data_IF_739813137176
#
_entry.id   IF_739813137176
#
_cell.length_a   1.000
_cell.length_b   1.000
_cell.length_c   1.000
_cell.angle_alpha   90.00
_cell.angle_beta   90.00
_cell.angle_gamma   90.00
#
_symmetry.space_group_name_H-M   'P 1'
#
loop_
_entity.id
_entity.type
_entity.pdbx_description
1 polymer ?
#
# COMPACT_ATOMS: atom_id res chain seq x y z
N UNK A 1 3.97 -1.72 -34.76
CA UNK A 1 3.27 -2.05 -33.56
C UNK A 1 3.39 -0.36 -33.13
N UNK A 2 2.01 -0.01 -32.51
CA UNK A 2 1.66 1.32 -32.38
C UNK A 2 2.10 1.44 -30.67
N UNK A 3 2.46 2.25 -30.64
CA UNK A 3 2.90 2.44 -28.57
C UNK A 3 1.67 1.71 -27.83
N UNK A 4 0.37 1.94 -27.95
CA UNK A 4 -0.76 1.05 -27.81
C UNK A 4 -0.40 -0.46 -27.20
N UNK A 5 -0.29 -1.31 -28.46
CA UNK A 5 0.12 -2.33 -28.92
C UNK A 5 0.99 -2.64 -27.61
N UNK A 6 1.59 -2.18 -27.83
CA UNK A 6 2.88 -2.46 -26.44
C UNK A 6 2.57 -2.19 -25.19
N UNK A 7 1.88 -1.30 -24.84
CA UNK A 7 1.74 -1.21 -23.48
C UNK A 7 -0.29 -1.52 -23.03
N UNK A 8 -0.54 -2.12 -24.01
CA UNK A 8 -2.22 -2.69 -23.60
C UNK A 8 -2.77 -3.37 -22.06
N UNK A 9 -1.71 -3.94 -21.95
CA UNK A 9 -1.76 -4.55 -20.37
C UNK A 9 -1.62 -3.38 -19.31
N UNK A 10 -0.94 -2.13 -19.49
CA UNK A 10 -0.99 -1.54 -18.70
C UNK A 10 -2.18 -0.51 -18.85
N UNK A 11 -2.53 -0.10 -20.13
CA UNK A 11 -3.59 0.32 -20.37
C UNK A 11 -5.17 -0.25 -19.43
N UNK A 12 -5.01 -1.54 -19.50
CA UNK A 12 -5.97 -2.69 -18.79
C UNK A 12 -6.19 -2.70 -17.47
N UNK A 13 -4.88 -2.44 -16.34
CA UNK A 13 -4.87 -1.55 -15.33
C UNK A 13 -5.60 -0.68 -14.78
N UNK A 14 -4.97 0.09 -15.41
CA UNK A 14 -5.07 1.48 -15.35
C UNK A 14 -7.06 1.84 -15.50
N UNK A 15 -7.20 1.39 -16.71
CA UNK A 15 -8.71 0.91 -16.65
C UNK A 15 -9.57 0.48 -15.74
N UNK A 16 -9.69 -0.41 -15.27
CA UNK A 16 -9.71 -1.59 -14.09
C UNK A 16 -9.82 -0.16 -12.82
N UNK A 17 -8.69 0.37 -12.34
CA UNK A 17 -8.58 1.09 -11.25
C UNK A 17 -9.14 2.25 -11.38
N UNK A 18 -9.68 2.79 -12.81
CA UNK A 18 -10.60 3.58 -12.99
C UNK A 18 -12.16 3.80 -12.93
N UNK A 19 -12.33 2.79 -13.43
CA UNK A 19 -13.51 1.78 -13.14
C UNK A 19 -14.03 1.64 -11.67
N UNK A 20 -12.99 1.20 -11.49
CA UNK A 20 -13.47 0.51 -9.97
C UNK A 20 -13.43 1.89 -8.77
N UNK A 21 -12.75 2.78 -8.89
CA UNK A 21 -12.63 3.87 -8.05
C UNK A 21 -14.20 4.79 -8.18
N UNK A 22 -14.38 4.62 -10.32
CA UNK A 22 -16.13 5.61 -10.45
C UNK A 22 -16.76 4.79 -9.89
N UNK A 23 -16.66 3.64 -9.90
CA UNK A 23 -18.07 2.38 -9.37
C UNK A 23 -18.43 2.91 -7.97
N UNK A 24 -16.94 2.97 -7.13
CA UNK A 24 -17.26 2.95 -5.89
C UNK A 24 -17.36 4.36 -5.18
N UNK A 25 -17.24 5.67 -6.21
CA UNK A 25 -18.20 6.78 -6.01
C UNK A 25 -19.85 6.85 -6.43
N UNK A 26 -19.96 6.31 -7.24
CA UNK A 26 -21.69 6.48 -8.11
C UNK A 26 -22.41 5.07 -7.08
N UNK A 27 -22.46 4.44 -6.39
CA UNK A 27 -22.58 3.48 -5.41
C UNK A 27 -22.98 3.78 -4.30
N UNK A 28 -23.74 4.73 -3.34
CA UNK A 28 -24.30 4.82 -1.79
C UNK A 28 -23.31 3.81 -1.13
N UNK A 29 -22.64 4.28 -0.18
CA UNK A 29 -21.95 3.41 0.69
C UNK A 29 -22.93 2.21 1.54
N UNK A 30 -24.06 2.43 1.98
CA UNK A 30 -25.07 1.33 2.30
C UNK A 30 -25.26 0.38 1.32
N UNK A 31 -25.68 0.65 -0.11
CA UNK A 31 -26.14 0.16 -1.04
C UNK A 31 -25.09 -1.33 -1.44
N UNK A 32 -23.97 -0.79 -1.13
CA UNK A 32 -22.29 -1.68 -1.52
C UNK A 32 -22.25 -2.34 -0.14
N UNK A 33 -22.39 -2.05 0.70
CA UNK A 33 -22.21 -3.31 2.11
C UNK A 33 -24.05 -4.37 2.06
N UNK A 34 -24.82 -3.58 2.14
CA UNK A 34 -25.91 -4.22 2.35
C UNK A 34 -26.42 -5.45 0.29
N UNK A 35 -25.50 -5.27 -0.75
CA UNK A 35 -25.23 -5.90 -1.67
C UNK A 35 -24.38 -7.19 -1.49
N UNK A 36 -23.12 -6.82 -0.82
CA UNK A 36 -21.83 -7.59 -0.41
C UNK A 36 -22.28 -8.82 1.00
N UNK A 37 -22.96 -7.69 1.58
CA UNK A 37 -22.71 -8.35 3.19
C UNK A 37 -21.93 -8.26 3.90
N UNK A 38 -22.06 -7.73 5.03
CA UNK A 38 -20.55 -7.06 5.73
C UNK A 38 -19.28 -8.09 6.45
N UNK A 39 -19.94 -9.25 6.43
CA UNK A 39 -18.66 -10.43 6.05
C UNK A 39 -17.77 -10.38 4.97
N UNK A 40 -18.72 -10.20 4.30
CA UNK A 40 -17.51 -10.34 2.66
C UNK A 40 -16.60 -9.10 2.71
N UNK A 41 -17.44 -7.82 3.30
CA UNK A 41 -16.54 -6.68 3.00
C UNK A 41 -15.55 -6.83 3.46
N UNK A 42 -14.55 -7.72 4.88
CA UNK A 42 -13.47 -8.05 5.20
C UNK A 42 -12.61 -8.71 4.23
N UNK A 43 -13.21 -9.29 3.71
CA UNK A 43 -12.40 -10.37 2.88
C UNK A 43 -11.96 -9.32 1.55
N UNK A 44 -12.83 -8.88 0.94
CA UNK A 44 -12.68 -7.55 -0.15
C UNK A 44 -11.51 -6.51 0.38
N UNK A 45 -11.56 -5.99 1.33
CA UNK A 45 -10.79 -4.98 1.88
C UNK A 45 -9.69 -5.67 1.84
N UNK A 46 -9.42 -6.90 2.45
CA UNK A 46 -8.67 -7.50 2.70
C UNK A 46 -7.59 -7.81 1.37
N UNK A 47 -8.03 -8.35 0.07
CA UNK A 47 -8.28 -8.58 -1.36
C UNK A 47 -7.23 -7.28 -1.82
N UNK A 48 -8.24 -6.38 -1.88
CA UNK A 48 -7.77 -4.95 -2.29
C UNK A 48 -6.78 -4.38 -1.78
N UNK A 49 -6.53 -4.74 -0.38
CA UNK A 49 -5.08 -3.73 0.32
C UNK A 49 -3.96 -4.84 -0.05
N UNK A 50 -3.81 -5.59 -0.55
CA UNK A 50 -2.82 -7.00 -0.41
C UNK A 50 -2.71 -6.95 -2.04
N UNK A 51 -3.46 -6.97 -2.99
CA UNK A 51 -3.34 -6.70 -4.05
C UNK A 51 -2.80 -5.09 -4.65
N UNK A 52 -3.28 -4.30 -3.64
CA UNK A 52 -3.02 -2.61 -4.32
C UNK A 52 -2.59 -2.54 -3.07
N UNK A 53 -2.54 -2.48 -1.79
CA UNK A 53 -1.69 -1.65 -0.63
C UNK A 53 -1.74 -0.33 -0.73
N UNK A 54 -0.77 0.26 0.20
CA UNK A 54 -0.43 1.64 0.36
C UNK A 54 0.44 1.97 -1.13
N UNK A 55 0.33 1.46 -1.95
CA UNK A 55 1.23 1.67 -3.43
C UNK A 55 0.81 3.05 -3.88
N UNK A 56 2.02 3.69 -4.98
CA UNK A 56 1.48 4.65 -5.81
C UNK A 56 0.54 5.15 -6.19
N UNK A 57 0.12 4.30 -6.86
CA UNK A 57 -1.05 3.80 -7.96
C UNK A 57 -2.34 3.74 -7.55
N UNK A 58 -2.38 2.99 -5.78
CA UNK A 58 -3.72 2.32 -5.74
C UNK A 58 -3.71 3.21 -4.34
N UNK A 59 -3.24 3.13 -3.25
CA UNK A 59 -3.29 4.30 -1.87
C UNK A 59 -4.68 4.97 -2.49
N UNK A 60 -5.05 5.83 -3.19
CA UNK A 60 -6.32 6.70 -3.07
C UNK A 60 -7.79 5.76 -3.40
N UNK A 61 -7.33 4.24 -3.70
CA UNK A 61 -8.49 3.00 -4.10
C UNK A 61 -8.30 2.05 -3.17
N UNK A 62 -8.01 1.99 -2.09
CA UNK A 62 -7.60 1.48 -0.48
C UNK A 62 -8.43 2.26 0.09
N UNK A 63 -8.03 3.42 0.36
CA UNK A 63 -8.68 4.70 1.24
C UNK A 63 -9.87 4.85 1.00
N UNK A 64 -10.15 4.89 -0.28
CA UNK A 64 -11.37 4.89 -0.66
C UNK A 64 -12.48 3.93 -0.37
N UNK A 65 -11.91 2.63 -0.70
CA UNK A 65 -13.03 1.02 0.04
C UNK A 65 -13.23 1.41 1.30
N UNK A 66 -12.01 1.47 2.50
CA UNK A 66 -11.88 1.51 3.61
C UNK A 66 -13.29 2.33 4.01
N UNK A 67 -12.56 4.30 3.51
CA UNK A 67 -14.14 4.78 4.09
C UNK A 67 -15.17 4.19 3.74
N UNK A 68 -15.68 3.96 2.49
CA UNK A 68 -16.66 3.78 1.87
C UNK A 68 -17.45 2.14 2.95
N UNK A 69 -16.71 1.49 2.78
CA UNK A 69 -17.41 -0.08 3.49
C UNK A 69 -17.34 0.14 5.44
N UNK A 70 -16.59 1.58 5.50
CA UNK A 70 -16.88 2.12 6.94
C UNK A 70 -18.10 2.89 7.07
N UNK A 71 -17.99 3.49 6.19
CA UNK A 71 -19.22 4.56 6.55
C UNK A 71 -20.92 3.62 5.78
N UNK A 72 -20.72 3.20 5.16
CA UNK A 72 -21.75 1.74 5.47
C UNK A 72 -21.93 0.57 6.75
N UNK A 73 -21.32 1.05 7.67
CA UNK A 73 -21.64 0.38 8.75
C UNK A 73 -20.88 -0.73 9.04
N UNK A 74 -19.96 -1.07 8.45
CA UNK A 74 -19.22 -2.23 9.30
C UNK A 74 -17.91 -1.79 9.99
N UNK A 75 -17.35 -2.60 10.72
CA UNK A 75 -17.04 -2.49 12.29
C UNK A 75 -15.46 -1.63 11.30
N UNK A 76 -15.02 -0.49 12.37
CA UNK A 76 -13.83 0.12 11.61
C UNK A 76 -12.37 -0.89 11.94
N UNK A 77 -13.06 -1.58 13.18
CA UNK A 77 -11.80 -2.27 13.54
C UNK A 77 -11.09 -3.43 13.23
N UNK A 78 -12.29 -4.10 12.56
CA UNK A 78 -11.98 -5.78 12.24
C UNK A 78 -11.35 -4.96 10.11
N UNK A 79 -12.34 -3.96 9.64
CA UNK A 79 -11.62 -3.45 8.50
C UNK A 79 -10.06 -2.96 8.39
N UNK A 80 -9.56 -2.43 9.73
CA UNK A 80 -8.50 -1.86 9.82
C UNK A 80 -7.51 -2.80 9.95
N UNK A 81 -8.14 -4.16 10.54
CA UNK A 81 -6.80 -5.16 10.82
C UNK A 81 -6.93 -5.72 9.76
N UNK A 82 -7.72 -5.99 9.07
CA UNK A 82 -7.84 -6.86 7.64
C UNK A 82 -7.20 -6.51 6.51
N UNK A 83 -7.43 -4.87 6.19
CA UNK A 83 -6.66 -3.38 5.57
C UNK A 83 -5.18 -3.50 6.29
N UNK A 84 -4.86 -3.56 7.32
CA UNK A 84 -3.65 -3.35 7.90
C UNK A 84 -2.61 -4.83 7.43
N UNK A 85 -3.26 -5.91 7.82
CA UNK A 85 -2.76 -7.09 7.46
C UNK A 85 -2.81 -7.37 5.62
N UNK A 86 -3.60 -6.88 5.07
CA UNK A 86 -3.39 -6.55 3.53
C UNK A 86 -2.58 -5.68 3.02
N UNK A 87 -2.38 -4.83 3.64
CA UNK A 87 -1.50 -3.61 3.42
C UNK A 87 -0.06 -4.48 3.56
N UNK A 88 0.16 -4.92 4.71
CA UNK A 88 1.54 -5.14 5.05
C UNK A 88 2.58 -6.62 3.95
N UNK A 89 0.66 -7.52 3.63
CA UNK A 89 1.37 -8.69 2.31
C UNK A 89 1.70 -7.64 1.49
N UNK A 90 0.92 -6.77 0.87
CA UNK A 90 1.20 -5.80 -0.18
C UNK A 90 2.90 -5.36 -0.50
N UNK A 91 3.40 -4.45 0.59
CA UNK A 91 4.30 -4.06 1.23
C UNK A 91 5.51 -5.17 1.26
N UNK A 92 5.22 -6.24 1.83
CA UNK A 92 6.38 -7.03 1.69
C UNK A 92 6.71 -7.23 0.80
N UNK A 93 5.75 -7.56 -0.04
CA UNK A 93 6.42 -8.30 -1.57
C UNK A 93 6.86 -7.20 -2.42
N UNK A 94 6.45 -6.27 -2.46
CA UNK A 94 7.23 -5.11 -2.89
C UNK A 94 8.43 -4.65 -2.67
N UNK A 95 8.78 -5.15 -1.30
CA UNK A 95 10.21 -4.97 -0.37
C UNK A 95 10.81 -5.78 -0.88
N UNK A 96 10.71 -7.06 -1.02
CA UNK A 96 11.33 -8.58 -1.92
C UNK A 96 11.27 -8.60 -2.96
N UNK A 97 10.33 -7.60 -3.95
CA UNK A 97 10.57 -7.35 -5.17
C UNK A 97 11.97 -6.15 -5.26
N UNK A 98 11.68 -5.47 -4.57
CA UNK A 98 12.75 -4.31 -4.91
C UNK A 98 14.25 -4.67 -4.62
N UNK A 99 14.33 -5.89 -3.39
CA UNK A 99 15.66 -6.22 -2.90
C UNK A 99 16.10 -7.44 -4.14
N UNK A 100 15.36 -8.17 -4.95
CA UNK A 100 16.17 -8.82 -5.66
C UNK A 100 16.09 -8.45 -6.84
N UNK A 101 15.44 -6.94 -7.29
CA UNK A 101 15.66 -5.85 -8.17
C UNK A 101 17.15 -5.32 -8.29
N UNK A 102 17.07 -4.67 -6.92
CA UNK A 102 18.39 -4.45 -6.62
C UNK A 102 19.84 -5.41 -6.39
N UNK A 103 19.73 -6.69 -6.19
CA UNK A 103 20.61 -7.76 -6.57
C UNK A 103 20.82 -8.05 -8.30
N UNK A 104 19.71 -7.61 -9.34
CA UNK A 104 19.85 -7.79 -10.74
C UNK A 104 20.40 -6.95 -11.72
N UNK A 105 20.71 -5.56 -10.96
CA UNK A 105 20.84 -4.40 -11.72
C UNK A 105 22.34 -4.26 -11.93
N UNK A 106 22.29 -4.14 -13.39
CA UNK A 106 23.13 -4.28 -14.18
C UNK A 106 24.90 -3.27 -13.70
N UNK A 107 25.71 -3.94 -14.17
CA UNK A 107 27.28 -3.30 -13.65
C UNK A 107 27.55 -2.25 -13.76
N UNK A 108 26.73 -1.38 -14.62
CA UNK A 108 27.20 0.30 -14.57
C UNK A 108 26.09 1.11 -13.94
N UNK A 109 24.90 0.48 -13.47
CA UNK A 109 24.20 1.09 -12.09
C UNK A 109 24.64 0.51 -10.93
N UNK A 110 25.41 -0.05 -10.52
CA UNK A 110 25.84 -0.60 -9.09
C UNK A 110 26.41 0.57 -8.62
N UNK A 111 27.46 1.25 -8.90
CA UNK A 111 28.24 2.98 -8.19
C UNK A 111 27.32 3.45 -7.92
N UNK A 112 26.10 3.98 -9.06
CA UNK A 112 25.17 4.93 -8.80
C UNK A 112 24.20 4.60 -7.37
N UNK A 113 23.96 3.10 -7.73
CA UNK A 113 22.98 2.66 -6.87
C UNK A 113 24.05 2.70 -4.81
N UNK A 114 25.46 2.23 -4.88
CA UNK A 114 26.15 2.19 -3.79
C UNK A 114 26.29 4.18 -3.01
N UNK A 115 26.94 4.71 -4.33
CA UNK A 115 26.54 6.16 -3.87
C UNK A 115 25.58 7.02 -3.20
N UNK A 116 24.19 6.60 -3.74
CA UNK A 116 22.57 6.77 -2.89
C UNK A 116 22.72 5.54 -1.92
N UNK A 117 22.91 4.95 -1.71
CA UNK A 117 22.91 4.20 -0.37
C UNK A 117 23.69 4.60 0.43
N UNK A 118 25.20 4.80 0.22
CA UNK A 118 25.80 5.38 1.39
C UNK A 118 25.24 6.68 1.68
N UNK A 119 24.68 7.76 0.70
CA UNK A 119 24.14 9.21 1.41
C UNK A 119 23.38 8.82 2.26
N UNK A 120 22.29 7.51 2.24
CA UNK A 120 21.22 7.05 3.39
C UNK A 120 21.70 6.63 4.90
N UNK A 121 22.82 6.16 4.46
CA UNK A 121 23.62 5.34 5.65
C UNK A 121 24.09 6.08 6.81
N UNK A 122 23.97 7.66 6.51
CA UNK A 122 24.58 8.60 7.51
C UNK A 122 23.40 8.39 8.68
N UNK A 123 22.30 8.15 8.37
CA UNK A 123 20.97 8.02 9.88
C UNK A 123 21.35 7.07 10.52
N UNK A 124 21.25 6.88 11.85
CA UNK A 124 21.58 5.88 12.50
C UNK A 124 20.10 4.85 12.22
N UNK A 125 20.18 3.50 12.64
CA UNK A 125 19.24 2.54 12.25
C UNK A 125 17.91 2.51 12.89
N UNK A 126 17.92 3.07 13.94
CA UNK A 126 16.35 3.67 15.24
C UNK A 126 15.83 4.69 14.20
N UNK A 127 16.79 5.70 13.68
CA UNK A 127 15.97 6.99 13.17
C UNK A 127 15.56 6.56 11.82
N UNK A 128 15.92 5.26 11.08
CA UNK A 128 15.72 5.53 10.15
C UNK A 128 14.55 4.07 10.23
N UNK A 129 14.15 3.76 11.26
CA UNK A 129 12.75 2.69 11.56
C UNK A 129 11.83 3.65 12.08
N UNK A 130 11.98 5.03 13.12
CA UNK A 130 11.15 5.61 13.00
C UNK A 130 10.68 6.61 12.01
N UNK A 131 11.27 7.03 11.36
CA UNK A 131 11.19 7.91 10.43
C UNK A 131 10.22 7.25 9.30
N UNK A 132 10.76 5.49 8.88
CA UNK A 132 9.87 4.51 8.16
C UNK A 132 8.24 4.58 8.67
N UNK A 133 8.12 4.39 10.42
CA UNK A 133 6.70 4.60 10.49
C UNK A 133 6.28 5.42 10.77
N UNK A 134 6.31 6.65 10.53
CA UNK A 134 5.32 7.72 10.80
C UNK A 134 5.53 8.27 9.25
N UNK A 135 6.76 7.93 8.23
CA UNK A 135 6.00 8.13 6.56
C UNK A 135 4.98 7.08 6.17
N UNK A 136 4.96 5.67 6.85
CA UNK A 136 3.92 4.75 6.19
C UNK A 136 2.79 5.19 7.26
N UNK A 137 2.87 5.44 8.39
CA UNK A 137 1.43 6.25 9.19
C UNK A 137 0.44 7.58 8.53
N UNK A 138 1.38 8.01 7.11
CA UNK A 138 0.53 8.97 6.38
C UNK A 138 0.75 8.47 5.25
N UNK A 139 -0.99 9.20 4.46
CA UNK A 139 -1.27 8.79 3.34
C UNK A 139 -0.13 9.12 2.26
N UNK A 140 0.98 8.40 2.13
CA UNK A 140 2.30 8.61 1.52
C UNK A 140 2.19 7.48 0.90
N UNK A 141 2.76 7.08 -0.19
CA UNK A 141 2.90 5.92 -0.79
C UNK A 141 3.96 5.00 -0.62
N UNK A 142 4.20 4.23 0.22
CA UNK A 142 4.83 3.45 0.88
C UNK A 142 5.72 2.88 0.03
N UNK A 143 5.94 2.69 -1.23
CA UNK A 143 6.52 2.21 -2.55
C UNK A 143 8.13 2.60 -1.87
N UNK A 144 7.98 4.15 -2.30
CA UNK A 144 9.03 5.41 -1.84
C UNK A 144 9.83 4.94 -0.81
N UNK A 145 9.53 4.42 0.47
CA UNK A 145 10.65 4.39 1.73
C UNK A 145 10.44 2.81 1.70
N UNK A 146 9.84 1.72 1.16
CA UNK A 146 10.57 0.50 0.24
C UNK A 146 11.31 0.73 -0.11
N UNK A 147 11.69 1.17 -1.44
CA UNK A 147 13.00 1.44 -2.05
C UNK A 147 14.10 1.94 -1.38
N UNK A 148 14.09 2.85 -0.49
CA UNK A 148 14.98 3.51 0.40
C UNK A 148 15.35 3.06 1.28
N UNK A 149 14.64 1.72 2.22
CA UNK A 149 14.96 0.83 2.93
C UNK A 149 16.23 -0.13 2.41
N UNK A 150 15.38 -0.67 0.97
CA UNK A 150 16.56 -1.84 0.14
C UNK A 150 18.10 -1.34 -0.24
N UNK A 151 17.69 0.26 -0.88
CA UNK A 151 18.50 0.62 -1.07
C UNK A 151 19.71 0.91 0.38
N UNK A 152 18.89 1.52 1.47
CA UNK A 152 19.83 1.50 2.44
C UNK A 152 20.41 -0.06 2.70
N UNK A 153 20.01 -0.75 2.20
CA UNK A 153 20.78 -2.61 3.11
C UNK A 153 19.95 -2.87 4.02
N UNK A 154 18.76 -1.91 4.24
CA UNK A 154 18.28 -2.72 6.00
C UNK A 154 17.73 -3.88 5.19
N UNK A 155 17.63 -4.68 6.75
CA UNK A 155 17.20 -6.33 6.97
C UNK A 155 15.65 -5.99 6.98
N UNK A 156 15.10 -7.32 5.43
CA UNK A 156 13.78 -6.86 5.60
C UNK A 156 13.07 -7.36 7.39
N UNK A 157 13.88 -8.70 7.97
CA UNK A 157 13.62 -8.55 9.47
C UNK A 157 13.15 -7.85 10.05
N UNK A 158 14.18 -6.48 10.17
CA UNK A 158 14.17 -5.08 11.24
C UNK A 158 13.11 -4.75 10.90
N UNK A 159 12.73 -4.28 9.23
CA UNK A 159 11.69 -3.26 9.45
C UNK A 159 10.17 -3.60 8.91
N UNK A 160 10.11 -5.55 8.87
CA UNK A 160 8.72 -5.48 8.76
C UNK A 160 8.03 -5.41 9.80
N UNK A 161 8.14 -5.80 11.25
CA UNK A 161 7.51 -5.30 12.39
C UNK A 161 7.13 -4.11 12.14
N UNK A 162 8.16 -2.40 11.88
CA UNK A 162 7.56 -1.85 12.11
C UNK A 162 6.51 -1.11 10.63
N UNK A 163 6.70 -1.84 9.36
CA UNK A 163 5.99 -2.23 8.19
C UNK A 163 4.57 -1.97 8.54
N UNK A 164 4.89 -3.28 9.54
CA UNK A 164 2.95 -3.98 10.02
C UNK A 164 2.79 -3.19 10.53
N UNK A 165 3.53 -2.58 11.88
CA UNK A 165 2.87 -1.82 12.73
C UNK A 165 2.20 -0.50 12.24
N UNK A 166 3.13 -0.27 11.43
CA UNK A 166 2.42 1.24 10.04
C UNK A 166 0.85 1.28 9.76
N UNK A 167 1.37 -0.20 8.96
CA UNK A 167 0.45 -0.43 8.15
C UNK A 167 -1.15 -0.87 9.07
N UNK A 168 -1.15 -1.09 9.98
CA UNK A 168 -2.34 -1.47 11.27
C UNK A 168 -2.43 -0.22 11.80
N UNK A 169 -1.71 0.65 11.86
CA UNK A 169 -2.15 1.84 12.35
C UNK A 169 -2.98 2.88 11.15
N UNK A 170 -2.29 3.42 10.02
CA UNK A 170 -2.64 3.81 8.81
C UNK A 170 -4.15 3.30 8.64
N UNK A 171 -4.69 1.78 8.48
CA UNK A 171 -5.47 1.42 8.28
C UNK A 171 -6.54 1.52 9.68
N UNK A 172 -6.53 1.37 10.53
CA UNK A 172 -7.66 1.84 11.55
C UNK A 172 -7.80 3.15 11.40
N UNK A 173 -6.73 4.03 11.31
CA UNK A 173 -6.95 5.72 11.68
C UNK A 173 -7.97 5.88 10.28
N UNK A 174 -8.19 5.51 9.11
CA UNK A 174 -8.79 6.02 7.65
C UNK A 174 -10.35 4.97 7.65
N UNK A 175 -10.19 4.04 8.69
CA UNK A 175 -11.45 3.04 8.99
C UNK A 175 -12.18 4.20 10.24
N UNK A 176 -11.48 4.33 10.93
CA UNK A 176 -12.20 5.38 11.85
C UNK A 176 -12.66 6.66 11.16
N UNK A 177 -12.08 7.23 10.61
CA UNK A 177 -11.81 8.76 9.59
C UNK A 177 -13.36 8.39 8.56
N UNK A 178 -13.54 6.69 8.27
CA UNK A 178 -14.81 6.80 7.16
C UNK A 178 -15.77 6.59 8.65
N UNK A 179 -15.87 5.59 9.32
CA UNK A 179 -16.88 5.91 10.64
C UNK A 179 -17.23 7.27 10.96
N UNK A 180 -16.45 8.28 11.03
CA UNK A 180 -17.16 9.64 11.32
C UNK A 180 -18.26 10.28 10.31
N UNK A 181 -18.13 9.30 9.04
CA UNK A 181 -19.12 9.84 7.51
C UNK A 181 -20.41 8.60 7.72
N UNK A 182 -20.76 8.16 8.71
CA UNK A 182 -21.19 6.91 8.83
C UNK A 182 -22.64 7.52 8.66
#
# INVERSE_FOLDING_TARGET
MTWIERHYRLLGVIAVLVTLNVFLFFLGPQQVVDSIGVSNTYLIVFIIATVGGMSSFTGATYASAVITFTAGGANPWLIGLCGGVGVFISDSLFYLLAEYGRRVVPHDWKPTLERVARKMRVLPTKTVLLLSYVYHSLPLPSDLMMLALVLGKYSYRTVAPVIFLAALTYSILIAHFGSLWS
#
